data_IF_000411637332
#
_entry.id   IF_000411637332
#
_cell.length_a   1.000
_cell.length_b   1.000
_cell.length_c   1.000
_cell.angle_alpha   90.00
_cell.angle_beta   90.00
_cell.angle_gamma   90.00
#
_symmetry.space_group_name_H-M   'P 1'
#
loop_
_entity.id
_entity.type
_entity.pdbx_description
1 polymer ?
#
# COMPACT_ATOMS: atom_id res chain seq x y z
N UNK A 1 19.51 24.88 -3.02
CA UNK A 1 18.49 25.22 -1.53
C UNK A 1 16.88 25.17 -2.56
N UNK A 2 16.35 24.17 -1.88
CA UNK A 2 15.04 23.59 -2.65
C UNK A 2 13.94 24.25 -1.42
N UNK A 3 12.89 24.71 -1.77
CA UNK A 3 11.84 25.05 -1.15
C UNK A 3 10.65 23.88 -1.12
N UNK A 4 10.24 23.64 -0.20
CA UNK A 4 9.03 22.55 -0.19
C UNK A 4 7.42 23.38 -0.01
N UNK A 5 6.82 23.29 -0.13
CA UNK A 5 5.81 24.21 -0.44
C UNK A 5 4.19 24.02 -0.46
N UNK A 6 3.42 24.31 0.69
CA UNK A 6 2.07 24.04 0.36
C UNK A 6 1.18 23.94 -0.65
N UNK A 7 0.96 22.44 -1.32
CA UNK A 7 0.07 22.58 -2.69
C UNK A 7 -1.05 23.56 -2.87
N UNK A 8 -1.36 24.04 -1.89
CA UNK A 8 -3.04 24.64 -2.32
C UNK A 8 -2.28 26.42 -2.14
N UNK A 9 -1.50 26.44 -1.11
CA UNK A 9 -1.33 27.99 -0.67
C UNK A 9 -0.33 28.71 -0.99
N UNK A 10 0.46 27.96 -1.52
CA UNK A 10 1.96 28.46 -2.06
C UNK A 10 2.44 28.63 -0.95
N UNK A 11 2.49 28.68 0.57
CA UNK A 11 3.28 28.91 1.46
C UNK A 11 4.65 27.61 1.56
N UNK A 12 5.55 28.50 1.90
CA UNK A 12 7.07 28.00 2.57
C UNK A 12 6.37 26.81 3.29
N UNK A 13 6.83 25.67 3.50
CA UNK A 13 6.61 25.06 4.63
C UNK A 13 8.59 24.41 5.64
N UNK A 14 9.15 24.87 4.33
CA UNK A 14 10.45 24.21 4.62
C UNK A 14 11.50 24.68 3.68
N UNK A 15 12.70 25.00 3.93
CA UNK A 15 13.44 25.20 3.30
C UNK A 15 14.85 24.21 3.52
N UNK A 16 15.24 23.54 2.13
CA UNK A 16 16.19 23.08 2.33
C UNK A 16 17.92 23.12 1.57
N UNK A 17 18.86 23.47 2.21
CA UNK A 17 19.81 23.63 1.54
C UNK A 17 20.48 22.50 1.18
N UNK A 18 19.93 21.66 0.22
CA UNK A 18 20.31 21.06 -0.83
C UNK A 18 19.96 20.78 -2.04
N UNK A 19 20.98 19.90 -3.03
CA UNK A 19 20.44 20.45 -4.61
C UNK A 19 19.74 19.47 -5.17
N UNK A 20 19.51 18.11 -4.17
CA UNK A 20 18.67 17.12 -4.70
C UNK A 20 18.08 16.65 -3.12
N UNK A 21 16.70 16.29 -2.88
CA UNK A 21 16.03 15.76 -2.20
C UNK A 21 15.92 14.73 -1.38
N UNK A 22 17.10 13.07 -2.52
CA UNK A 22 17.10 11.77 -1.99
C UNK A 22 17.80 12.10 -0.88
N UNK A 23 17.43 11.04 -0.03
CA UNK A 23 18.18 10.60 1.09
C UNK A 23 18.40 11.85 2.18
N UNK A 24 17.59 13.12 1.84
CA UNK A 24 17.49 14.39 3.05
C UNK A 24 16.60 14.01 3.85
N UNK A 25 16.28 13.99 5.36
CA UNK A 25 15.87 13.75 6.39
C UNK A 25 15.04 14.78 6.65
N UNK A 26 13.67 14.11 6.18
CA UNK A 26 12.17 14.89 7.01
C UNK A 26 11.80 14.60 8.08
N UNK A 27 12.71 14.14 9.03
CA UNK A 27 12.16 13.12 10.48
C UNK A 27 11.19 14.53 11.24
N UNK A 28 10.25 14.06 11.69
CA UNK A 28 9.93 14.52 12.64
C UNK A 28 9.09 16.05 12.03
N UNK A 29 9.44 16.36 10.72
CA UNK A 29 8.83 17.86 10.08
C UNK A 29 7.44 17.80 9.75
N UNK A 30 6.54 19.19 10.10
CA UNK A 30 5.17 19.49 9.78
C UNK A 30 5.06 19.85 8.49
N UNK A 31 4.38 18.67 7.75
CA UNK A 31 4.59 18.81 6.14
C UNK A 31 3.24 18.73 5.50
N UNK A 32 2.44 18.99 6.41
CA UNK A 32 0.34 18.93 6.10
C UNK A 32 0.88 19.90 4.86
N UNK A 33 -0.27 18.97 3.45
CA UNK A 33 -0.28 19.55 2.73
C UNK A 33 1.05 19.78 1.94
N UNK A 34 1.90 19.71 1.97
CA UNK A 34 3.37 19.73 1.10
C UNK A 34 3.07 19.22 0.02
N UNK A 35 3.53 19.84 -0.97
CA UNK A 35 4.00 19.17 -2.63
C UNK A 35 5.22 19.10 -2.50
N UNK A 36 5.41 17.58 -3.10
CA UNK A 36 6.42 16.53 -3.59
C UNK A 36 6.30 16.43 -5.02
N UNK A 37 5.16 16.92 -5.57
CA UNK A 37 4.60 15.54 -6.78
C UNK A 37 5.94 16.03 -8.08
N UNK A 38 6.22 14.84 -8.52
CA UNK A 38 7.53 14.58 -9.54
C UNK A 38 8.95 14.53 -8.80
N UNK A 39 9.02 14.66 -7.58
CA UNK A 39 10.39 14.62 -7.05
C UNK A 39 10.89 13.54 -6.68
N UNK A 40 12.61 13.66 -6.62
CA UNK A 40 13.62 12.42 -6.64
C UNK A 40 13.81 12.40 -5.05
N UNK A 41 12.54 11.46 -4.41
CA UNK A 41 13.24 11.66 -3.06
C UNK A 41 13.64 9.83 -2.57
N UNK A 42 14.45 9.17 -3.53
CA UNK A 42 14.99 8.11 -3.07
C UNK A 42 16.09 8.37 -1.72
N UNK A 43 14.98 7.15 -0.64
CA UNK A 43 16.08 6.31 0.30
C UNK A 43 16.08 8.09 1.53
N UNK A 44 14.93 9.24 0.79
CA UNK A 44 14.20 10.28 2.20
C UNK A 44 14.02 9.84 3.20
N UNK A 45 14.27 10.23 4.49
CA UNK A 45 13.51 10.09 5.71
C UNK A 45 12.23 10.79 6.08
N UNK A 46 11.53 10.28 5.95
CA UNK A 46 10.14 10.95 6.60
C UNK A 46 10.03 10.19 8.14
N UNK A 47 10.71 9.66 8.66
CA UNK A 47 10.48 8.96 10.07
C UNK A 47 9.90 9.84 10.92
N UNK A 48 7.97 9.76 11.55
CA UNK A 48 7.45 10.27 12.46
C UNK A 48 7.02 11.94 12.23
N UNK A 49 7.00 12.27 10.34
CA UNK A 49 6.12 13.17 9.91
C UNK A 49 5.09 13.22 9.55
N UNK A 50 4.70 14.67 10.20
CA UNK A 50 3.28 14.79 9.39
C UNK A 50 3.21 15.18 8.05
N UNK A 51 2.95 14.66 7.52
CA UNK A 51 2.66 14.61 5.85
C UNK A 51 1.28 13.96 5.30
N UNK A 52 0.30 14.66 6.40
CA UNK A 52 -1.54 14.61 5.84
C UNK A 52 -1.54 16.01 4.92
N UNK A 53 -2.27 14.88 3.86
CA UNK A 53 -2.70 15.33 2.51
C UNK A 53 -1.59 16.19 1.65
N UNK A 54 -0.35 15.76 2.19
CA UNK A 54 0.93 16.00 0.93
C UNK A 54 0.58 14.63 -0.26
N UNK A 55 1.11 15.92 -1.52
CA UNK A 55 1.07 15.34 -2.46
C UNK A 55 2.45 14.67 -3.18
N UNK A 56 2.84 13.20 -3.23
CA UNK A 56 3.66 12.35 -3.72
C UNK A 56 3.59 12.21 -5.04
N UNK A 57 2.75 12.67 -6.37
CA UNK A 57 2.36 11.60 -6.72
C UNK A 57 3.35 11.88 -8.05
N UNK A 58 3.63 10.71 -8.72
CA UNK A 58 4.71 10.68 -9.84
C UNK A 58 5.86 11.16 -9.01
N UNK A 59 6.23 10.61 -8.11
CA UNK A 59 7.38 10.36 -7.40
C UNK A 59 8.35 9.48 -7.38
N UNK A 60 9.84 9.50 -7.24
CA UNK A 60 10.51 8.15 -6.65
C UNK A 60 10.92 8.02 -5.46
N UNK A 61 10.21 7.37 -4.52
CA UNK A 61 10.47 7.31 -3.47
C UNK A 61 11.08 5.74 -3.09
N UNK A 62 11.73 5.64 -3.82
CA UNK A 62 12.67 3.92 -3.41
C UNK A 62 13.64 3.83 -2.45
N UNK A 63 13.00 3.08 -1.46
CA UNK A 63 13.67 2.84 -0.30
C UNK A 63 13.38 4.01 0.35
N UNK A 64 12.21 4.94 0.44
CA UNK A 64 12.10 6.35 1.21
C UNK A 64 11.53 5.18 2.47
N UNK A 65 12.09 5.98 3.52
CA UNK A 65 11.51 5.60 5.03
C UNK A 65 10.08 6.76 5.85
N UNK A 66 9.27 6.23 6.08
CA UNK A 66 8.05 6.71 6.30
C UNK A 66 7.20 6.12 7.56
N UNK A 67 8.19 5.08 8.00
CA UNK A 67 7.88 4.72 9.27
C UNK A 67 7.00 5.49 10.71
N UNK A 68 6.05 5.14 10.93
CA UNK A 68 5.21 5.95 11.79
C UNK A 68 4.64 7.52 11.23
N UNK A 69 4.85 7.94 10.31
CA UNK A 69 4.55 8.96 9.67
C UNK A 69 2.86 9.00 9.76
N UNK A 70 2.07 10.60 9.50
CA UNK A 70 1.09 10.65 9.60
C UNK A 70 0.66 10.44 7.98
N UNK A 71 -0.04 10.21 7.37
CA UNK A 71 -0.53 10.10 6.15
C UNK A 71 -1.76 10.38 5.36
N UNK A 72 -2.69 10.59 6.27
CA UNK A 72 -3.87 10.47 5.93
C UNK A 72 -4.37 11.44 5.05
N UNK A 73 -5.10 10.90 4.12
CA UNK A 73 -5.14 11.39 2.60
C UNK A 73 -4.10 12.13 1.52
N UNK A 74 -2.78 11.71 2.00
CA UNK A 74 -2.03 11.81 1.28
C UNK A 74 -1.90 11.13 -0.02
N UNK A 75 -1.70 11.93 -0.85
CA UNK A 75 -1.42 11.21 -2.69
C UNK A 75 -0.33 10.50 -2.75
N UNK A 76 0.02 9.33 -3.41
CA UNK A 76 0.61 8.59 -4.16
C UNK A 76 0.68 8.38 -5.47
N UNK A 77 -0.06 9.00 -6.19
CA UNK A 77 -0.62 8.21 -7.73
C UNK A 77 0.15 8.19 -8.74
N UNK A 78 0.46 7.24 -9.43
CA UNK A 78 1.80 6.75 -10.17
C UNK A 78 3.08 7.24 -9.52
N UNK A 79 3.46 6.97 -8.65
CA UNK A 79 4.68 6.87 -7.12
C UNK A 79 4.96 6.20 -7.51
N UNK A 80 6.63 5.76 -7.50
CA UNK A 80 7.33 4.79 -7.31
C UNK A 80 8.05 4.75 -6.16
N UNK A 81 7.52 3.47 -5.18
CA UNK A 81 7.64 3.27 -4.16
C UNK A 81 8.06 2.34 -3.41
N UNK A 82 9.10 1.37 -4.27
CA UNK A 82 9.67 0.45 -4.63
C UNK A 82 10.55 0.31 -2.75
N UNK A 83 10.31 -0.97 -2.05
CA UNK A 83 10.88 -0.83 -1.01
C UNK A 83 11.02 0.04 -0.20
N UNK A 84 10.11 1.27 -0.16
CA UNK A 84 9.98 1.71 0.73
C UNK A 84 9.10 1.71 2.16
N UNK A 85 9.50 2.31 2.92
CA UNK A 85 8.97 1.47 4.83
C UNK A 85 7.71 2.52 5.23
N UNK A 86 6.50 1.70 5.29
CA UNK A 86 5.67 2.43 5.61
C UNK A 86 4.54 1.83 6.68
N UNK A 87 5.88 0.96 7.86
CA UNK A 87 5.26 0.27 8.40
C UNK A 87 4.98 1.51 9.67
N UNK A 88 3.74 0.72 10.56
CA UNK A 88 3.07 2.38 11.62
C UNK A 88 2.12 3.21 10.98
N UNK A 89 2.15 3.05 9.74
CA UNK A 89 1.82 4.67 8.74
C UNK A 89 0.40 4.81 9.15
N UNK A 90 0.02 5.79 9.54
CA UNK A 90 -1.71 6.66 9.33
C UNK A 90 -1.80 7.07 7.86
N UNK A 91 -2.48 6.00 7.51
CA UNK A 91 -2.71 5.91 5.38
C UNK A 91 -4.15 6.17 5.07
N UNK A 92 -5.02 6.22 6.19
CA UNK A 92 -6.59 6.59 6.12
C UNK A 92 -6.93 7.75 4.62
N UNK A 93 -7.60 7.07 4.02
CA UNK A 93 -8.01 7.81 2.73
C UNK A 93 -7.37 8.48 1.83
N UNK A 94 -5.76 7.59 1.91
CA UNK A 94 -4.65 7.80 0.91
C UNK A 94 -4.95 6.69 -0.34
N UNK A 95 -4.41 7.80 -1.36
CA UNK A 95 -4.50 6.74 -2.51
C UNK A 95 -3.00 6.34 -3.05
N UNK A 96 -3.02 4.91 -3.45
CA UNK A 96 -1.79 4.74 -3.99
C UNK A 96 -2.30 4.47 -5.83
N UNK A 97 -3.56 4.68 -6.37
CA UNK A 97 -3.73 4.73 -7.77
C UNK A 97 -2.93 4.29 -8.62
N UNK A 98 -2.03 3.32 -9.16
CA UNK A 98 -1.39 2.93 -10.25
C UNK A 98 0.17 3.16 -9.99
N UNK A 99 0.67 3.41 -8.00
CA UNK A 99 1.82 3.07 -7.67
C UNK A 99 1.94 1.84 -7.94
N UNK A 100 3.62 2.03 -7.80
CA UNK A 100 4.55 0.75 -7.61
C UNK A 100 5.23 0.78 -6.17
N UNK A 101 4.66 -0.05 -5.29
CA UNK A 101 4.68 -0.17 -4.22
C UNK A 101 5.52 -1.54 -4.02
N UNK A 102 6.16 -2.12 -5.12
CA UNK A 102 6.90 -3.50 -4.97
C UNK A 102 7.60 -3.56 -3.79
N UNK A 103 7.93 -4.89 -3.25
CA UNK A 103 8.93 -4.99 -1.74
C UNK A 103 8.65 -4.25 -0.85
N UNK A 104 7.45 -3.10 -0.93
CA UNK A 104 7.44 -2.05 0.12
C UNK A 104 7.01 -2.81 1.16
N UNK A 105 7.49 -2.08 2.72
CA UNK A 105 6.76 -2.86 4.21
C UNK A 105 5.47 -1.69 4.40
N UNK A 106 4.46 -2.54 4.54
CA UNK A 106 3.12 -1.63 5.68
C UNK A 106 2.80 -2.32 6.48
N UNK A 107 3.59 -3.18 6.93
CA UNK A 107 3.36 -4.02 8.36
C UNK A 107 2.36 -3.08 9.47
N UNK A 108 1.56 -3.26 9.90
CA UNK A 108 0.86 -2.79 11.39
C UNK A 108 0.10 -1.38 10.51
N UNK A 109 0.58 -1.01 8.92
CA UNK A 109 0.10 0.24 8.65
C UNK A 109 -1.75 0.34 8.52
N UNK A 110 -2.01 1.58 8.71
CA UNK A 110 -3.60 1.93 8.88
C UNK A 110 -4.35 2.36 7.33
N UNK A 111 -4.99 1.65 6.69
CA UNK A 111 -5.07 2.24 4.98
C UNK A 111 -6.66 2.25 5.19
N UNK A 112 -7.82 2.27 5.89
CA UNK A 112 -9.03 2.00 6.20
C UNK A 112 -9.72 3.04 5.06
N UNK A 113 -10.45 2.97 4.52
CA UNK A 113 -11.19 4.26 2.97
C UNK A 113 -9.43 4.28 2.01
N UNK A 114 -8.59 4.04 1.68
CA UNK A 114 -7.60 4.43 1.09
C UNK A 114 -8.11 4.01 0.24
N UNK A 115 -7.52 4.02 -1.70
CA UNK A 115 -7.79 3.74 -2.81
C UNK A 115 -6.40 3.13 -3.52
N UNK A 116 -6.62 1.82 -3.39
CA UNK A 116 -4.96 1.14 -4.13
C UNK A 116 -5.49 0.54 -5.37
N UNK A 117 -6.44 1.23 -5.93
CA UNK A 117 -6.87 0.84 -7.33
C UNK A 117 -5.78 0.49 -8.23
N UNK A 118 -4.99 -0.69 -9.04
CA UNK A 118 -4.09 -0.85 -10.12
C UNK A 118 -2.81 -0.73 -9.19
N UNK A 119 -2.93 -0.73 -8.31
CA UNK A 119 -1.50 -0.18 -7.19
C UNK A 119 -0.61 -1.85 -7.36
N UNK A 120 0.63 -1.83 -7.75
CA UNK A 120 1.42 -3.04 -7.94
C UNK A 120 2.53 -3.08 -6.55
N UNK A 121 1.42 -4.42 -6.01
CA UNK A 121 2.31 -4.97 -4.19
C UNK A 121 2.89 -5.82 -4.61
N UNK A 122 3.47 -5.93 -5.87
CA UNK A 122 4.36 -7.56 -5.55
C UNK A 122 5.28 -7.67 -4.39
N UNK A 123 5.24 -8.75 -3.61
CA UNK A 123 6.00 -9.42 -3.00
C UNK A 123 6.28 -7.96 -1.32
N UNK A 124 5.11 -7.24 -1.47
CA UNK A 124 4.96 -6.42 -0.25
C UNK A 124 4.87 -7.07 1.05
N UNK A 125 5.48 -6.81 1.93
CA UNK A 125 4.83 -6.74 3.64
C UNK A 125 3.63 -6.25 4.29
N UNK A 126 2.65 -6.75 3.95
CA UNK A 126 1.53 -5.97 4.40
C UNK A 126 0.96 -6.65 5.87
N UNK A 127 1.89 -7.66 6.46
CA UNK A 127 1.43 -8.51 7.26
C UNK A 127 1.01 -7.81 8.80
N UNK A 128 -0.16 -7.63 9.08
CA UNK A 128 -0.93 -7.20 10.16
C UNK A 128 -1.46 -6.13 9.82
N UNK A 129 -1.75 -5.54 8.48
CA UNK A 129 -2.07 -4.44 8.08
C UNK A 129 -4.15 -4.42 8.26
N UNK A 130 -4.30 -3.29 8.43
CA UNK A 130 -5.51 -2.60 8.33
C UNK A 130 -5.96 -2.03 6.85
N UNK A 131 -6.12 -3.18 5.82
CA UNK A 131 -6.83 -2.60 4.26
C UNK A 131 -8.34 -3.13 3.90
N UNK A 132 -8.93 -2.75 5.00
CA UNK A 132 -10.48 -2.08 4.86
C UNK A 132 -10.69 -0.93 3.25
N UNK A 133 -10.01 -1.26 2.18
CA UNK A 133 -9.56 -0.52 1.08
C UNK A 133 -10.48 -0.97 0.21
N UNK A 134 -9.86 0.12 -1.04
CA UNK A 134 -10.11 -0.70 -2.39
C UNK A 134 -8.71 -1.22 -3.19
N UNK A 135 -8.76 -2.00 -3.49
CA UNK A 135 -7.30 -3.05 -3.98
C UNK A 135 -8.07 -3.45 -5.75
N UNK A 136 -9.11 -2.92 -5.91
CA UNK A 136 -9.29 -3.23 -7.54
C UNK A 136 -8.30 -3.29 -8.48
N UNK A 137 -8.07 -4.02 -9.15
CA UNK A 137 -7.26 -4.42 -9.67
C UNK A 137 -5.79 -4.76 -9.53
N UNK A 138 -5.78 -4.56 -7.98
CA UNK A 138 -4.22 -3.93 -7.49
C UNK A 138 -3.47 -6.10 -7.94
N UNK A 139 -1.97 -5.50 -7.66
CA UNK A 139 -1.38 -6.98 -7.80
C UNK A 139 -0.78 -7.05 -7.09
N UNK A 140 -1.52 -8.05 -6.38
CA UNK A 140 -0.33 -8.55 -4.21
C UNK A 140 0.26 -9.66 -4.19
N UNK A 141 0.82 -10.35 -6.25
CA UNK A 141 1.22 -11.91 -6.00
C UNK A 141 2.35 -11.47 -5.01
N UNK A 142 2.58 -12.77 -4.35
CA UNK A 142 3.91 -13.29 -3.62
C UNK A 142 3.78 -12.21 -2.32
N UNK A 143 2.66 -11.53 -2.18
CA UNK A 143 2.81 -10.41 -0.98
C UNK A 143 2.44 -11.11 0.71
N UNK A 144 3.01 -10.58 1.48
CA UNK A 144 2.30 -11.24 2.67
C UNK A 144 1.34 -10.56 3.49
N UNK A 145 0.37 -11.27 3.40
CA UNK A 145 -0.85 -10.45 3.86
C UNK A 145 -1.55 -11.51 5.63
N UNK A 146 -0.60 -11.86 5.81
CA UNK A 146 -0.79 -12.75 7.33
C UNK A 146 -1.46 -12.00 8.15
N UNK A 147 -2.50 -11.76 9.10
CA UNK A 147 -3.13 -11.43 10.02
C UNK A 147 -3.88 -10.19 9.39
N UNK A 148 -3.61 -9.99 8.10
CA UNK A 148 -4.09 -8.38 7.80
C UNK A 148 -5.81 -8.14 7.58
N UNK A 149 -6.02 -7.05 8.01
CA UNK A 149 -7.65 -7.38 8.17
C UNK A 149 -8.01 -6.46 6.64
N UNK A 150 -9.13 -7.34 5.76
CA UNK A 150 -9.90 -6.98 4.85
C UNK A 150 -10.66 -6.92 4.23
N UNK A 151 -11.73 -6.66 5.54
CA UNK A 151 -13.23 -6.99 5.93
C UNK A 151 -13.74 -6.06 5.11
N UNK A 152 -14.67 -6.43 4.34
CA UNK A 152 -15.24 -5.42 3.65
C UNK A 152 -14.60 -4.63 2.25
N UNK A 153 -13.13 -4.79 1.95
CA UNK A 153 -12.25 -4.15 0.99
C UNK A 153 -12.78 -5.16 -0.74
N UNK A 154 -12.88 -3.74 -1.30
CA UNK A 154 -12.88 -4.74 -2.46
C UNK A 154 -11.46 -4.68 -3.43
N UNK A 155 -11.55 -6.22 -3.80
CA UNK A 155 -10.43 -7.41 -4.71
C UNK A 155 -10.84 -7.75 -5.94
N UNK A 156 -11.95 -6.68 -6.15
CA UNK A 156 -12.44 -7.11 -8.08
C UNK A 156 -11.22 -7.23 -8.46
N UNK A 157 -11.15 -8.24 -9.66
CA UNK A 157 -9.88 -8.52 -10.40
C UNK A 157 -8.29 -8.60 -9.64
N UNK A 158 -8.38 -8.20 -8.66
CA UNK A 158 -6.68 -8.41 -7.87
C UNK A 158 -6.13 -9.92 -8.07
N UNK A 159 -4.71 -9.84 -8.12
CA UNK A 159 -3.90 -10.77 -8.77
C UNK A 159 -3.25 -11.13 -7.25
N UNK A 160 -3.95 -11.98 -6.77
CA UNK A 160 -3.42 -12.49 -5.25
C UNK A 160 -2.49 -14.22 -5.46
N UNK A 161 -1.57 -14.44 -6.20
CA UNK A 161 -1.11 -15.50 -6.94
C UNK A 161 0.39 -15.51 -5.79
N UNK A 162 0.21 -16.85 -5.86
CA UNK A 162 1.39 -17.21 -4.38
C UNK A 162 1.34 -16.13 -3.14
N UNK A 163 -0.31 -15.44 -2.83
CA UNK A 163 0.11 -14.93 -1.89
C UNK A 163 -0.01 -15.63 -0.75
N UNK A 164 0.32 -14.83 0.90
CA UNK A 164 -0.32 -15.78 2.02
C UNK A 164 -1.20 -15.00 2.86
N UNK A 165 -2.07 -15.28 2.78
CA UNK A 165 -3.40 -14.51 3.74
C UNK A 165 -3.54 -15.32 5.10
N UNK A 166 -2.92 -16.46 5.37
CA UNK A 166 -2.92 -16.96 6.41
C UNK A 166 -3.60 -16.31 7.75
N UNK A 167 -4.41 -16.29 8.02
CA UNK A 167 -5.14 -15.80 9.56
C UNK A 167 -5.72 -14.08 8.62
N UNK A 168 -6.28 -13.68 7.70
CA UNK A 168 -6.42 -12.64 7.35
C UNK A 168 -7.80 -12.86 7.60
N UNK A 169 -8.95 -11.75 7.88
CA UNK A 169 -10.03 -11.17 7.48
C UNK A 169 -10.49 -10.99 6.42
N UNK A 170 -11.76 -11.83 6.00
CA UNK A 170 -12.07 -11.86 4.56
C UNK A 170 -13.50 -10.70 4.72
N UNK A 171 -14.23 -10.86 5.96
CA UNK A 171 -15.76 -10.55 5.98
C UNK A 171 -16.03 -9.35 5.49
N UNK A 172 -17.30 -9.99 4.39
CA UNK A 172 -17.73 -8.79 3.26
C UNK A 172 -16.46 -8.74 2.15
N UNK A 173 -15.75 -9.31 2.07
CA UNK A 173 -14.55 -8.81 0.99
C UNK A 173 -15.33 -9.01 -0.24
N UNK A 174 -15.12 -8.13 -1.06
CA UNK A 174 -15.47 -8.31 -2.62
C UNK A 174 -14.42 -8.99 -3.58
N UNK A 175 -14.33 -10.25 -3.76
CA UNK A 175 -13.67 -11.19 -4.18
C UNK A 175 -13.85 -11.89 -5.88
N UNK A 176 -14.60 -10.60 -6.62
CA UNK A 176 -14.72 -11.11 -7.94
C UNK A 176 -13.45 -11.50 -8.80
N UNK A 177 -13.64 -12.32 -9.92
CA UNK A 177 -12.08 -12.17 -10.83
C UNK A 177 -10.92 -12.23 -10.42
N UNK A 178 -10.92 -12.45 -9.18
CA UNK A 178 -9.33 -12.65 -8.30
C UNK A 178 -8.65 -13.50 -8.80
N UNK A 179 -7.61 -13.85 -9.53
CA UNK A 179 -6.11 -15.00 -9.49
C UNK A 179 -5.71 -14.76 -8.35
N UNK A 180 -5.69 -16.44 -7.61
CA UNK A 180 -5.17 -17.00 -6.52
C UNK A 180 -4.18 -18.36 -6.42
N UNK A 181 -4.05 -19.04 -7.70
CA UNK A 181 -2.75 -20.02 -7.95
C UNK A 181 -2.30 -19.39 -6.57
N UNK A 182 -1.97 -21.03 -6.09
CA UNK A 182 -0.64 -21.02 -5.60
C UNK A 182 -0.67 -20.55 -4.26
N UNK A 183 -1.83 -19.42 -4.16
CA UNK A 183 -1.98 -18.85 -2.74
C UNK A 183 -2.38 -19.54 -1.32
N UNK A 184 -1.74 -18.78 -0.02
CA UNK A 184 -2.37 -19.82 1.05
C UNK A 184 -3.48 -18.74 1.79
N UNK A 185 -4.72 -19.61 1.62
CA UNK A 185 -5.40 -18.90 2.23
C UNK A 185 -6.06 -18.94 3.52
N UNK A 186 -6.62 -18.29 4.30
CA UNK A 186 -7.01 -18.05 5.66
C UNK A 186 -6.64 -19.00 6.80
N UNK A 187 -7.13 -20.18 6.30
CA UNK A 187 -6.90 -21.56 7.23
C UNK A 187 -5.59 -22.33 6.46
N UNK A 188 -4.85 -21.30 6.29
CA UNK A 188 -3.53 -22.22 6.10
C UNK A 188 -3.43 -23.06 4.58
N UNK A 189 -4.69 -23.44 3.75
CA UNK A 189 -5.13 -24.38 2.92
C UNK A 189 -4.67 -24.09 1.40
N UNK A 190 -3.53 -24.34 0.65
CA UNK A 190 -3.26 -23.87 -0.99
C UNK A 190 -4.77 -23.70 -1.70
N UNK A 191 -4.45 -22.78 -2.62
CA UNK A 191 -5.32 -22.66 -3.35
C UNK A 191 -4.62 -23.59 -4.72
N UNK A 192 -4.90 -24.61 -5.28
CA UNK A 192 -5.38 -24.55 -6.85
C UNK A 192 -4.10 -26.00 -7.44
N UNK A 193 -3.41 -26.66 -5.91
CA UNK A 193 -2.93 -27.48 -5.70
C UNK A 193 -3.64 -28.85 -5.88
N UNK A 194 -5.14 -28.67 -5.79
CA UNK A 194 -5.28 -30.59 -5.75
C UNK A 194 -7.31 -30.12 -6.46
N UNK A 195 -7.54 -28.96 -7.03
CA UNK A 195 -8.25 -28.76 -8.42
C UNK A 195 -8.46 -30.00 -9.24
N UNK A 196 -7.35 -30.75 -9.66
CA UNK A 196 -7.44 -31.69 -10.91
C UNK A 196 -8.04 -32.90 -10.34
N UNK A 197 -8.20 -33.40 -9.20
CA UNK A 197 -8.33 -34.97 -9.14
C UNK A 197 -9.75 -34.93 -8.06
N UNK A 198 -10.68 -33.75 -7.84
CA UNK A 198 -11.88 -34.27 -7.30
C UNK A 198 -12.72 -33.64 -7.86
N UNK A 199 -13.08 -34.22 -9.42
CA UNK A 199 -14.74 -33.59 -10.31
C UNK A 199 -15.82 -34.15 -8.95
N UNK A 200 -16.36 -33.56 -8.27
CA UNK A 200 -17.29 -33.06 -7.27
C UNK A 200 -17.10 -31.62 -7.12
N UNK A 201 -18.03 -30.98 -7.23
CA UNK A 201 -17.85 -29.49 -6.93
C UNK A 201 -18.31 -28.96 -5.93
N UNK A 202 -16.76 -29.06 -5.58
CA UNK A 202 -16.94 -28.06 -3.61
C UNK A 202 -16.33 -26.57 -4.45
N UNK A 203 -17.83 -25.76 -4.45
CA UNK A 203 -17.31 -24.32 -4.77
C UNK A 203 -16.39 -23.92 -3.47
N UNK A 204 -14.57 -23.27 -4.42
CA UNK A 204 -13.50 -22.77 -3.98
C UNK A 204 -14.37 -22.09 -2.29
N UNK A 205 -13.61 -21.77 -1.35
CA UNK A 205 -14.17 -21.33 -0.03
C UNK A 205 -14.42 -19.76 0.02
N UNK A 206 -13.81 -19.26 -1.32
CA UNK A 206 -14.35 -18.01 -1.56
C UNK A 206 -15.78 -17.78 -1.99
N UNK A 207 -15.96 -18.20 -3.00
CA UNK A 207 -17.31 -18.57 -3.25
C UNK A 207 -18.22 -18.43 -2.53
N UNK A 208 -18.03 -18.67 -1.52
CA UNK A 208 -19.05 -18.28 -0.21
C UNK A 208 -19.62 -16.47 0.52
N UNK A 209 -18.20 -15.84 0.17
CA UNK A 209 -18.51 -14.27 0.44
C UNK A 209 -18.88 -13.55 -1.16
N UNK A 210 -19.59 -13.72 -2.04
CA UNK A 210 -20.15 -13.39 -2.80
C UNK A 210 -21.31 -13.27 -3.02
#
# INVERSE_FOLDING_TARGET
MIEIKHKETGQILLRIDADDPGGYSFDSARLSGADFSGQQLVGADFHNADLRNADFSGCNLEGANFHSASLTGASFVNAVARGANFTDCLLEGSCFCDADCSGAIFRYARLPNSDLTGANLTGADLSVADLRCNLNEANLARADLRGTDLSGANLIGANLMLSNMFDAKLADARMSRIKMEGAIGPHGQRVGAQARVLRKAVRPWWQFWG
#
